data_IF_443148894083
#
_entry.id   IF_443148894083
#
_cell.length_a   1.000
_cell.length_b   1.000
_cell.length_c   1.000
_cell.angle_alpha   90.00
_cell.angle_beta   90.00
_cell.angle_gamma   90.00
#
_symmetry.space_group_name_H-M   'P 1'
#
loop_
_entity.id
_entity.type
_entity.pdbx_description
1 polymer ?
#
# COMPACT_ATOMS: atom_id res chain seq x y z
N UNK A 1 22.97 16.54 -22.39
CA UNK A 1 21.66 15.69 -21.74
C UNK A 1 22.34 15.31 -20.70
N UNK A 2 22.47 15.58 -19.23
CA UNK A 2 22.60 15.21 -18.30
C UNK A 2 22.33 13.80 -18.24
N UNK A 3 23.34 12.92 -17.82
CA UNK A 3 23.22 11.30 -17.70
C UNK A 3 22.21 11.36 -16.37
N UNK A 4 21.00 11.57 -16.08
CA UNK A 4 19.78 11.08 -14.63
C UNK A 4 20.47 10.06 -14.88
N UNK A 5 20.88 9.84 -13.66
CA UNK A 5 21.43 8.63 -13.03
C UNK A 5 20.34 8.39 -11.71
N UNK A 6 19.73 7.01 -11.30
CA UNK A 6 18.91 6.72 -10.11
C UNK A 6 20.16 6.55 -9.28
N UNK A 7 19.28 6.94 -8.35
CA UNK A 7 20.08 6.69 -6.58
C UNK A 7 20.18 5.23 -6.43
N UNK A 8 21.56 5.07 -5.52
CA UNK A 8 22.01 3.60 -5.66
C UNK A 8 20.50 3.02 -5.37
N UNK A 9 19.77 3.08 -4.00
CA UNK A 9 18.52 1.99 -3.61
C UNK A 9 17.45 1.54 -4.48
N UNK A 10 17.88 2.43 -5.68
CA UNK A 10 16.63 1.80 -6.77
C UNK A 10 17.17 1.75 -8.22
N UNK A 11 18.73 1.54 -8.09
CA UNK A 11 19.58 1.23 -9.14
C UNK A 11 19.99 -0.41 -9.31
N UNK A 12 19.37 -1.18 -7.91
CA UNK A 12 19.32 -2.67 -8.42
C UNK A 12 17.97 -3.24 -8.56
N UNK A 13 16.90 -2.03 -8.56
CA UNK A 13 15.34 -2.41 -9.28
C UNK A 13 15.19 -2.96 -10.58
N UNK A 14 14.34 -3.44 -11.02
CA UNK A 14 14.25 -3.75 -12.75
C UNK A 14 13.93 -1.99 -12.83
N UNK A 15 14.29 -1.81 -13.90
CA UNK A 15 13.99 -0.52 -14.86
C UNK A 15 13.89 -0.55 -16.28
N UNK A 16 12.91 0.36 -16.41
CA UNK A 16 12.70 0.66 -18.03
C UNK A 16 12.68 1.93 -18.36
N UNK A 17 13.39 2.24 -19.07
CA UNK A 17 13.44 3.99 -19.63
C UNK A 17 12.53 4.30 -20.17
N UNK A 18 11.34 5.11 -19.80
CA UNK A 18 10.30 5.63 -20.56
C UNK A 18 10.50 7.10 -20.77
N UNK A 19 11.42 7.70 -21.78
CA UNK A 19 12.15 8.79 -22.31
C UNK A 19 12.80 9.74 -21.43
N UNK A 20 12.19 10.45 -20.29
CA UNK A 20 13.02 11.23 -19.44
C UNK A 20 12.38 10.49 -17.92
N UNK A 21 11.71 9.61 -17.91
CA UNK A 21 10.99 9.06 -16.53
C UNK A 21 11.71 7.52 -16.90
N UNK A 22 12.07 6.85 -15.21
CA UNK A 22 12.46 5.92 -14.91
C UNK A 22 10.73 5.25 -14.53
N UNK A 23 10.70 3.92 -15.51
CA UNK A 23 9.54 2.95 -14.55
C UNK A 23 9.91 1.84 -13.74
N UNK A 24 9.67 1.78 -12.64
CA UNK A 24 10.21 0.71 -11.67
C UNK A 24 9.17 -0.31 -11.32
N UNK A 25 8.58 -1.74 -12.55
CA UNK A 25 7.60 -2.48 -12.24
C UNK A 25 7.80 -3.25 -11.44
N UNK A 26 7.01 -3.45 -10.29
CA UNK A 26 7.11 -4.57 -9.25
C UNK A 26 8.14 -4.49 -8.14
N UNK A 27 8.27 -3.06 -7.79
CA UNK A 27 8.69 -2.58 -6.33
C UNK A 27 7.59 -3.26 -5.81
N UNK A 28 7.99 -3.33 -4.48
CA UNK A 28 7.17 -4.12 -2.94
C UNK A 28 6.84 -2.56 -2.29
N UNK A 29 5.61 -2.56 -1.96
CA UNK A 29 5.40 -1.56 -1.00
C UNK A 29 6.41 -1.37 -0.29
N UNK A 30 6.74 -2.15 0.24
CA UNK A 30 7.70 -1.70 1.52
C UNK A 30 8.74 -0.90 1.20
N UNK A 31 9.31 -1.17 -0.59
CA UNK A 31 10.84 -0.49 -0.94
C UNK A 31 10.52 0.52 -2.07
N UNK A 32 9.32 1.12 -2.23
CA UNK A 32 8.46 2.10 -2.47
C UNK A 32 8.44 3.04 -1.21
N UNK A 33 8.21 2.80 0.19
CA UNK A 33 8.15 3.82 1.22
C UNK A 33 9.02 3.90 1.90
N UNK A 34 10.33 2.93 1.32
CA UNK A 34 11.80 3.07 2.24
C UNK A 34 12.57 3.92 0.91
N UNK A 35 12.24 4.04 -0.39
CA UNK A 35 13.20 4.56 -0.91
C UNK A 35 13.59 5.89 -0.79
N UNK A 36 14.60 6.66 -0.99
CA UNK A 36 15.04 8.33 -1.56
C UNK A 36 14.06 8.52 -2.34
N UNK A 37 13.08 8.69 -2.42
CA UNK A 37 12.25 9.57 -3.82
C UNK A 37 11.38 9.91 -2.88
N UNK A 38 10.71 10.98 -3.03
CA UNK A 38 9.76 12.30 -2.77
C UNK A 38 8.41 11.75 -3.43
N UNK A 39 7.31 11.27 -2.79
CA UNK A 39 6.33 10.82 -3.16
C UNK A 39 5.63 11.98 -3.38
N UNK A 40 4.52 12.13 -4.48
CA UNK A 40 3.39 12.50 -5.05
C UNK A 40 2.86 13.02 -3.83
N UNK A 41 2.17 12.40 -2.61
CA UNK A 41 1.77 12.97 -1.40
C UNK A 41 2.36 13.79 -0.69
N UNK A 42 3.74 13.41 -0.41
CA UNK A 42 4.91 14.60 0.38
C UNK A 42 4.85 15.98 -0.73
N UNK A 43 4.66 15.99 -1.96
CA UNK A 43 4.80 17.12 -2.64
C UNK A 43 3.57 17.55 -2.28
N UNK A 44 2.18 17.22 -2.37
CA UNK A 44 1.16 17.71 -2.06
C UNK A 44 0.62 18.62 -0.91
N UNK A 45 1.11 17.60 -0.02
CA UNK A 45 1.54 18.22 1.98
C UNK A 45 2.31 20.02 1.70
N UNK A 46 3.31 19.75 0.99
CA UNK A 46 4.33 20.54 1.28
C UNK A 46 4.15 21.71 0.36
N UNK A 47 3.28 21.91 -0.41
CA UNK A 47 2.66 23.03 -1.10
C UNK A 47 1.31 23.35 0.06
N UNK A 48 1.00 22.84 0.90
CA UNK A 48 -0.01 23.28 1.81
C UNK A 48 0.72 24.09 3.10
N UNK A 49 1.80 22.78 3.88
CA UNK A 49 2.34 23.00 5.10
C UNK A 49 3.54 22.34 4.53
N UNK A 50 4.94 23.04 4.86
CA UNK A 50 6.58 22.35 4.86
C UNK A 50 6.61 21.97 6.12
N UNK A 51 6.36 22.20 7.22
CA UNK A 51 6.30 21.72 8.65
C UNK A 51 5.50 20.51 8.83
N UNK A 52 4.12 20.39 8.06
CA UNK A 52 3.49 18.81 7.99
C UNK A 52 4.09 18.13 7.27
N UNK A 53 4.55 18.73 6.14
CA UNK A 53 5.08 17.72 4.96
C UNK A 53 6.30 17.05 5.90
N UNK A 54 7.39 17.45 6.56
CA UNK A 54 8.25 17.02 6.68
C UNK A 54 8.62 16.32 7.67
N UNK A 55 6.96 16.76 9.11
CA UNK A 55 7.06 16.16 10.17
C UNK A 55 5.79 15.44 11.02
N UNK A 56 4.99 15.37 9.93
CA UNK A 56 3.46 14.46 10.23
C UNK A 56 4.08 13.06 10.11
N UNK A 57 3.33 12.67 11.94
CA UNK A 57 3.19 11.25 11.70
C UNK A 57 2.05 10.90 11.29
N UNK A 58 1.55 10.02 10.40
CA UNK A 58 0.60 9.41 9.79
C UNK A 58 -0.04 8.38 10.59
N UNK A 59 -1.45 8.96 11.33
CA UNK A 59 -2.04 8.45 12.32
C UNK A 59 -2.85 7.22 11.69
N UNK A 60 -2.48 5.74 12.08
CA UNK A 60 -3.23 4.89 11.42
C UNK A 60 -5.20 4.89 11.68
N UNK A 61 -5.51 5.64 11.09
CA UNK A 61 -6.91 6.03 11.24
C UNK A 61 -7.70 4.71 10.66
N UNK A 62 -8.89 4.27 11.04
CA UNK A 62 -10.37 3.29 10.75
C UNK A 62 -10.10 3.13 9.42
N UNK A 63 -10.24 4.26 8.38
CA UNK A 63 -10.76 4.52 6.68
C UNK A 63 -9.34 3.81 6.18
N UNK A 64 -7.76 3.93 6.82
CA UNK A 64 -6.46 4.06 6.09
C UNK A 64 -6.19 2.86 6.52
N UNK A 65 -6.70 1.92 7.69
CA UNK A 65 -6.10 0.59 7.69
C UNK A 65 -7.08 0.00 6.78
N UNK A 66 -8.78 0.35 6.73
CA UNK A 66 -9.63 -0.85 5.45
C UNK A 66 -8.98 -0.12 3.89
N UNK A 67 -8.39 1.09 3.64
CA UNK A 67 -8.05 1.17 2.86
C UNK A 67 -6.76 0.24 2.33
N UNK A 68 -6.03 0.21 3.43
CA UNK A 68 -4.02 -0.46 3.05
C UNK A 68 -4.87 -1.99 3.13
N UNK A 69 -5.63 -2.59 4.05
CA UNK A 69 -5.93 -3.98 3.90
C UNK A 69 -6.84 -4.35 2.39
N UNK A 70 -7.62 -3.47 1.54
CA UNK A 70 -8.35 -3.40 0.33
C UNK A 70 -7.32 -3.95 -0.43
N UNK A 71 -6.43 -2.46 -0.72
CA UNK A 71 -5.43 -2.72 -1.15
C UNK A 71 -4.52 -3.84 -1.66
N UNK A 72 -3.72 -4.29 -0.26
CA UNK A 72 -3.38 -5.89 -0.67
C UNK A 72 -3.95 -6.40 -1.11
N UNK A 73 -5.26 -6.79 -0.57
CA UNK A 73 -6.33 -8.07 -0.98
C UNK A 73 -6.37 -8.22 -2.46
N UNK A 74 -6.78 -6.60 -3.08
CA UNK A 74 -7.29 -6.46 -4.41
C UNK A 74 -6.41 -6.34 -5.44
N UNK A 75 -5.35 -5.68 -5.28
CA UNK A 75 -4.13 -5.12 -5.49
C UNK A 75 -2.93 -6.06 -5.78
N UNK A 76 -2.41 -6.87 -4.74
CA UNK A 76 -1.26 -7.10 -4.34
C UNK A 76 -1.94 -8.77 -4.29
N UNK A 77 -2.95 -8.76 -4.05
CA UNK A 77 -3.84 -10.55 -3.89
C UNK A 77 -3.34 -11.30 -2.40
N UNK A 78 -3.99 -12.10 -2.08
CA UNK A 78 -4.52 -12.88 -1.26
C UNK A 78 -3.47 -13.35 -0.60
N UNK A 79 -2.40 -13.67 -1.59
CA UNK A 79 -1.21 -13.96 -0.39
C UNK A 79 -0.36 -12.73 0.35
N UNK A 80 -0.38 -11.42 0.02
CA UNK A 80 0.42 -10.43 0.56
C UNK A 80 -0.81 -9.85 1.60
N UNK A 81 -2.30 -9.92 1.50
CA UNK A 81 -3.35 -9.62 2.56
C UNK A 81 -3.17 -10.67 3.75
N UNK A 82 -3.17 -12.10 3.58
CA UNK A 82 -2.86 -12.69 4.57
C UNK A 82 -1.67 -13.20 5.45
N UNK A 83 -0.56 -12.07 4.59
CA UNK A 83 0.85 -12.26 5.76
C UNK A 83 0.70 -10.57 5.98
N UNK A 84 0.12 -9.74 5.48
CA UNK A 84 -0.08 -8.47 6.11
C UNK A 84 -1.43 -7.64 7.19
N UNK A 85 -2.10 -8.68 6.70
CA UNK A 85 -3.49 -8.47 7.43
C UNK A 85 -4.00 -9.03 8.59
N UNK A 86 -4.32 -8.54 9.80
CA UNK A 86 -4.66 -9.61 10.75
C UNK A 86 -6.01 -9.28 10.95
N UNK A 87 -6.94 -10.44 10.90
CA UNK A 87 -8.53 -10.50 11.02
C UNK A 87 -9.16 -10.36 12.30
N UNK A 88 -9.89 -9.38 13.59
CA UNK A 88 -10.03 -9.93 14.54
C UNK A 88 -11.43 -10.28 14.67
N UNK A 89 -12.23 -11.15 15.38
CA UNK A 89 -13.76 -11.86 15.34
C UNK A 89 -13.84 -11.28 16.96
N UNK A 90 -15.66 -10.81 16.89
CA UNK A 90 -16.52 -10.63 17.85
C UNK A 90 -15.70 -8.68 18.29
N UNK A 91 -16.26 -8.96 19.34
CA UNK A 91 -16.66 -7.44 19.32
C UNK A 91 -14.59 -6.59 20.06
N UNK A 92 -14.47 -5.08 19.14
CA UNK A 92 -13.51 -4.69 19.51
C UNK A 92 -13.08 -3.95 21.26
N UNK A 93 -14.19 -4.11 21.81
CA UNK A 93 -14.03 -3.33 23.57
C UNK A 93 -13.32 -4.64 24.18
N UNK A 94 -13.51 -5.57 23.82
CA UNK A 94 -13.08 -6.74 24.91
C UNK A 94 -11.59 -6.63 25.53
N UNK A 95 -10.97 -6.99 26.63
CA UNK A 95 -9.76 -6.70 27.40
C UNK A 95 -8.96 -8.05 26.10
N UNK A 96 -9.42 -8.95 25.52
CA UNK A 96 -8.20 -9.97 25.29
C UNK A 96 -8.55 -9.08 23.47
N UNK A 97 -9.80 -8.70 22.98
CA UNK A 97 -9.32 -7.79 21.56
C UNK A 97 -8.53 -6.88 21.35
N UNK A 98 -8.61 -5.90 22.30
CA UNK A 98 -7.60 -4.95 23.20
C UNK A 98 -6.24 -5.13 22.92
N UNK A 99 -5.52 -6.75 23.47
CA UNK A 99 -4.80 -6.91 23.52
C UNK A 99 -4.25 -7.83 22.30
N UNK A 100 -5.19 -8.69 21.79
CA UNK A 100 -4.70 -9.12 20.98
C UNK A 100 -4.57 -8.23 19.45
N UNK A 101 -5.20 -7.38 19.25
CA UNK A 101 -4.75 -6.32 18.50
C UNK A 101 -3.44 -5.34 18.61
N UNK A 102 -3.45 -4.87 20.37
CA UNK A 102 -1.80 -4.35 20.33
C UNK A 102 -0.76 -5.69 20.21
N UNK A 103 -0.97 -6.57 19.83
CA UNK A 103 -0.07 -7.91 19.81
C UNK A 103 0.23 -7.83 18.21
N UNK A 104 -1.18 -7.51 17.33
CA UNK A 104 -0.28 -7.13 15.97
C UNK A 104 0.02 -6.20 15.30
N UNK A 105 -0.65 -5.08 15.67
CA UNK A 105 0.06 -4.21 15.34
C UNK A 105 1.40 -4.11 15.83
N UNK A 106 2.02 -4.27 16.88
CA UNK A 106 3.14 -4.94 17.51
C UNK A 106 4.67 -5.84 15.89
N UNK A 107 3.88 -6.39 16.08
CA UNK A 107 4.34 -7.16 14.84
C UNK A 107 4.55 -6.55 13.14
N UNK A 108 3.54 -5.44 13.30
CA UNK A 108 3.53 -4.33 11.80
C UNK A 108 1.99 -4.77 11.09
N UNK A 109 1.21 -5.76 11.40
CA UNK A 109 -0.04 -6.05 10.70
C UNK A 109 -0.70 -4.83 11.14
N UNK A 110 -2.02 -4.90 9.91
CA UNK A 110 -2.81 -4.46 9.68
C UNK A 110 -4.22 -4.99 9.86
N UNK A 111 -4.78 -4.27 11.33
CA UNK A 111 -5.80 -4.89 12.46
C UNK A 111 -6.92 -4.33 11.75
N UNK A 112 -8.22 -5.43 10.97
CA UNK A 112 -9.38 -4.79 10.78
C UNK A 112 -10.43 -6.29 11.21
N UNK A 113 -11.61 -5.61 11.43
CA UNK A 113 -12.21 -6.47 11.89
C UNK A 113 -13.47 -7.69 10.80
N UNK A 114 -13.37 -8.81 10.90
CA UNK A 114 -14.00 -9.80 10.42
C UNK A 114 -15.02 -9.19 9.56
N UNK A 115 -16.10 -8.14 9.62
CA UNK A 115 -17.27 -7.66 8.97
C UNK A 115 -16.16 -7.03 7.62
N UNK A 116 -15.01 -6.20 7.98
CA UNK A 116 -14.69 -5.26 6.90
C UNK A 116 -13.46 -6.23 6.18
N UNK A 117 -13.11 -7.22 6.63
CA UNK A 117 -12.38 -8.16 5.55
C UNK A 117 -13.64 -8.95 4.35
N UNK A 118 -15.06 -9.35 5.08
CA UNK A 118 -16.00 -9.58 4.17
C UNK A 118 -16.26 -8.48 2.98
N UNK A 119 -16.51 -7.73 3.56
CA UNK A 119 -16.66 -6.19 2.66
C UNK A 119 -15.39 -6.26 1.84
N UNK A 120 -14.44 -6.51 2.09
CA UNK A 120 -13.47 -5.85 0.96
C UNK A 120 -13.02 -7.31 0.33
N UNK A 121 -13.77 -8.58 0.05
CA UNK A 121 -14.03 -9.95 -0.52
C UNK A 121 -14.77 -9.59 -1.47
N UNK A 122 -16.29 -9.10 -0.92
CA UNK A 122 -17.21 -8.65 -1.72
C UNK A 122 -17.24 -7.43 -2.84
N UNK A 123 -16.37 -5.96 -2.19
CA UNK A 123 -15.44 -5.37 -3.51
C UNK A 123 -15.10 -5.97 -3.87
N UNK A 124 -13.99 -6.73 -4.36
CA UNK A 124 -13.43 -8.06 -5.07
C UNK A 124 -13.97 -8.46 -5.98
N UNK A 125 -15.36 -9.10 -5.52
CA UNK A 125 -16.48 -9.87 -6.17
C UNK A 125 -17.23 -8.89 -7.47
N UNK A 126 -17.22 -7.68 -6.71
CA UNK A 126 -18.11 -6.75 -7.78
C UNK A 126 -16.88 -6.19 -8.77
N UNK A 127 -16.18 -6.32 -8.60
CA UNK A 127 -15.07 -5.81 -9.87
C UNK A 127 -15.81 -5.98 -11.41
N UNK A 128 -15.88 -5.09 -12.26
CA UNK A 128 -16.44 -5.13 -13.21
C UNK A 128 -14.95 -5.99 -14.05
N UNK A 129 -15.29 -6.96 -15.40
CA UNK A 129 -14.26 -7.87 -15.44
C UNK A 129 -12.97 -7.02 -16.21
N UNK A 130 -13.14 -5.63 -17.15
CA UNK A 130 -12.28 -4.76 -17.51
C UNK A 130 -11.54 -4.01 -16.16
N UNK A 131 -12.01 -4.30 -15.18
CA UNK A 131 -11.00 -3.48 -14.03
C UNK A 131 -9.55 -4.46 -13.25
N UNK A 132 -10.39 -5.70 -14.27
CA UNK A 132 -9.29 -7.30 -13.84
C UNK A 132 -8.17 -6.82 -15.25
N UNK A 133 -8.56 -6.41 -15.90
CA UNK A 133 -7.31 -5.82 -16.64
C UNK A 133 -5.97 -4.75 -16.62
N UNK A 134 -7.09 -3.91 -15.79
CA UNK A 134 -6.34 -2.72 -15.43
C UNK A 134 -5.74 -2.96 -13.91
N UNK A 135 -5.84 -3.98 -13.38
CA UNK A 135 -5.12 -4.50 -12.43
C UNK A 135 -4.14 -5.51 -12.22
N UNK A 136 -4.38 -6.23 -13.37
CA UNK A 136 -3.36 -7.59 -13.48
C UNK A 136 -3.32 -7.50 -15.15
N UNK A 137 -2.71 -6.15 -15.63
CA UNK A 137 -1.87 -6.12 -17.06
C UNK A 137 -1.16 -7.49 -17.28
N UNK A 138 -1.23 -7.57 -18.96
CA UNK A 138 -0.67 -8.90 -18.99
C UNK A 138 0.76 -7.66 -19.78
N UNK A 139 1.85 -8.88 -20.39
CA UNK A 139 3.27 -8.19 -20.60
C UNK A 139 2.72 -7.60 -21.99
N UNK A 140 2.62 -6.24 -22.32
CA UNK A 140 2.46 -5.61 -23.31
C UNK A 140 1.13 -4.83 -23.30
N UNK A 141 0.26 -4.52 -22.13
CA UNK A 141 -0.76 -3.17 -21.80
C UNK A 141 0.04 -2.36 -21.18
N UNK A 142 1.40 -2.55 -21.31
CA UNK A 142 2.46 -1.31 -20.65
C UNK A 142 3.15 -0.86 -21.79
N UNK A 143 3.72 -0.01 -21.58
CA UNK A 143 5.24 0.75 -22.22
C UNK A 143 6.51 0.05 -22.20
#
# INVERSE_FOLDING_TARGET
MENKELPQDLAEQRQIIMGDAFYLPGISNNDYHASSGVSSSVIRKFGRSQLHALREEVEQTPALRFGSAAHSYIVEGENVFNNEVACISGSPYTNANKQLRADYEARGLTVITVEERDRIIDMSNSLLPEAHKMLNPDEGDYP
#
